data_IF_098529234622
#
_entry.id   IF_098529234622
#
_cell.length_a   1.000
_cell.length_b   1.000
_cell.length_c   1.000
_cell.angle_alpha   90.00
_cell.angle_beta   90.00
_cell.angle_gamma   90.00
#
_symmetry.space_group_name_H-M   'P 1'
#
loop_
_entity.id
_entity.type
_entity.pdbx_description
1 polymer ?
#
# COMPACT_ATOMS: atom_id res chain seq x y z
N UNK A 1 -17.33 -3.43 -4.38
CA UNK A 1 -15.40 -3.80 -4.26
C UNK A 1 -14.44 -2.99 -3.89
N UNK A 2 -14.67 -2.12 -4.73
CA UNK A 2 -13.65 -0.63 -4.64
C UNK A 2 -13.07 0.06 -3.45
N UNK A 3 -14.13 0.00 -2.83
CA UNK A 3 -13.42 0.56 -1.64
C UNK A 3 -12.44 -0.73 -0.41
N UNK A 4 -12.73 -1.89 -0.68
CA UNK A 4 -11.81 -2.67 -0.19
C UNK A 4 -10.35 -3.16 -0.87
N UNK A 5 -10.57 -2.77 -2.28
CA UNK A 5 -9.69 -2.79 -3.38
C UNK A 5 -8.69 -1.68 -3.06
N UNK A 6 -9.16 -0.49 -3.23
CA UNK A 6 -8.86 0.44 -2.18
C UNK A 6 -7.69 0.58 -1.41
N UNK A 7 -8.19 0.00 -0.11
CA UNK A 7 -7.84 -0.14 1.07
C UNK A 7 -6.92 -1.33 0.85
N UNK A 8 -6.35 -2.13 -0.09
CA UNK A 8 -5.76 -3.30 -0.10
C UNK A 8 -4.87 -2.48 -0.93
N UNK A 9 -4.59 -1.62 -1.97
CA UNK A 9 -3.71 -1.09 -2.35
C UNK A 9 -2.94 0.01 -1.37
N UNK A 10 -3.84 0.37 -0.65
CA UNK A 10 -3.03 1.19 1.04
C UNK A 10 -2.19 0.28 1.79
N UNK A 11 -2.53 -1.03 2.07
CA UNK A 11 -2.45 -2.42 2.71
C UNK A 11 -0.64 -2.82 2.20
N UNK A 12 -0.87 -3.01 0.35
CA UNK A 12 0.04 -3.09 -0.37
C UNK A 12 1.44 -2.19 0.26
N UNK A 13 0.96 -0.19 -0.47
CA UNK A 13 1.80 0.66 -0.53
C UNK A 13 2.50 0.21 1.03
N UNK A 14 1.86 -0.25 2.39
CA UNK A 14 2.36 0.11 3.74
C UNK A 14 3.60 -1.28 3.60
N UNK A 15 3.32 -2.59 3.18
CA UNK A 15 4.16 -3.46 3.13
C UNK A 15 5.20 -3.11 2.22
N UNK A 16 5.83 -2.41 1.12
CA UNK A 16 6.86 -2.15 0.57
C UNK A 16 7.35 -1.39 1.01
N UNK A 17 6.45 -0.35 1.91
CA UNK A 17 7.52 0.86 2.86
C UNK A 17 8.29 -0.34 3.82
N UNK A 18 7.12 -1.01 4.53
CA UNK A 18 7.94 -2.00 5.39
C UNK A 18 9.67 -2.64 5.35
N UNK A 19 9.18 -3.42 3.97
CA UNK A 19 10.17 -4.14 3.40
C UNK A 19 11.32 -3.56 2.38
N UNK A 20 10.93 -2.44 2.01
CA UNK A 20 11.65 -1.62 0.72
C UNK A 20 12.00 0.12 1.33
N UNK A 21 12.40 0.39 2.83
CA UNK A 21 12.26 1.98 3.21
C UNK A 21 12.23 2.49 2.16
N UNK A 22 13.48 2.55 1.33
CA UNK A 22 13.47 3.86 0.64
C UNK A 22 12.81 3.71 -0.53
N UNK A 23 11.67 3.17 -1.20
CA UNK A 23 10.93 2.72 -2.36
C UNK A 23 9.93 4.02 -1.95
N UNK A 24 9.71 5.10 -3.19
CA UNK A 24 8.86 6.17 -3.17
C UNK A 24 7.54 5.38 -4.05
N UNK A 25 6.96 5.69 -2.99
CA UNK A 25 5.22 5.68 -3.46
C UNK A 25 4.22 6.36 -4.53
N UNK A 26 4.14 5.84 -5.79
CA UNK A 26 3.48 6.41 -7.03
C UNK A 26 1.77 6.65 -6.62
N UNK A 27 0.98 6.45 -7.70
CA UNK A 27 -0.22 5.87 -7.37
C UNK A 27 -0.74 4.90 -7.27
N UNK A 28 -2.00 4.80 -6.65
CA UNK A 28 -2.53 3.46 -5.60
C UNK A 28 -4.10 3.73 -6.23
N UNK A 29 -4.50 3.02 -7.21
CA UNK A 29 -5.73 2.38 -7.87
C UNK A 29 -6.21 1.33 -7.53
N UNK A 30 -7.82 1.04 -7.30
CA UNK A 30 -8.67 -0.07 -7.30
C UNK A 30 -9.35 -0.37 -8.85
N UNK A 31 -9.53 -1.01 -9.84
CA UNK A 31 -9.82 -1.57 -11.06
C UNK A 31 -10.88 -2.45 -10.20
N UNK A 32 -11.68 -2.74 -11.87
CA UNK A 32 -12.72 -3.89 -11.83
C UNK A 32 -12.16 -4.93 -11.14
N UNK A 33 -10.99 -5.21 -10.93
CA UNK A 33 -9.96 -6.52 -11.41
C UNK A 33 -9.41 -6.97 -10.30
N UNK A 34 -9.29 -5.72 -9.32
CA UNK A 34 -8.50 -5.38 -8.28
C UNK A 34 -7.95 -4.23 -7.97
N UNK A 35 -6.60 -4.44 -7.61
CA UNK A 35 -6.15 -3.07 -7.31
C UNK A 35 -4.23 -3.21 -7.55
N UNK A 36 -3.73 -2.02 -7.76
CA UNK A 36 -2.58 -2.22 -8.33
C UNK A 36 -2.01 -0.64 -7.52
N UNK A 37 -0.43 -0.88 -7.86
CA UNK A 37 0.12 0.25 -6.67
C UNK A 37 1.36 0.96 -7.63
N UNK A 38 2.28 1.96 -8.18
CA UNK A 38 3.25 2.00 -8.60
C UNK A 38 4.05 2.63 -7.71
N UNK A 39 5.54 1.94 -7.75
CA UNK A 39 6.63 1.90 -6.89
C UNK A 39 7.99 2.49 -7.76
N UNK A 40 8.72 3.14 -7.27
CA UNK A 40 10.21 3.50 -7.49
C UNK A 40 10.81 3.07 -6.58
N UNK A 41 11.13 1.57 -7.19
CA UNK A 41 12.12 0.15 -5.96
C UNK A 41 12.49 -0.64 -6.74
N UNK A 42 13.60 -1.07 -5.93
CA UNK A 42 14.29 -2.40 -7.22
C UNK A 42 13.99 -3.63 -6.26
N UNK A 43 11.95 -4.09 -6.71
CA UNK A 43 11.30 -5.13 -7.18
C UNK A 43 11.59 -5.42 -7.84
N UNK A 44 11.63 -7.16 -7.56
CA UNK A 44 11.36 -7.96 -8.51
C UNK A 44 10.38 -8.83 -7.88
N UNK A 45 10.02 -10.32 -9.34
CA UNK A 45 8.56 -11.12 -9.15
C UNK A 45 9.39 -11.98 -7.89
N UNK A 46 10.52 -12.13 -7.41
CA UNK A 46 10.89 -13.17 -6.23
C UNK A 46 10.09 -13.00 -4.94
N UNK A 47 10.16 -11.02 -4.61
CA UNK A 47 10.13 -10.18 -3.22
C UNK A 47 8.12 -10.70 -3.08
N UNK A 48 7.26 -10.70 -4.20
CA UNK A 48 5.96 -10.95 -4.22
C UNK A 48 5.57 -11.49 -3.53
N UNK A 49 5.84 -13.06 -2.93
CA UNK A 49 5.67 -13.49 -1.60
C UNK A 49 5.75 -13.09 -0.67
N UNK A 50 7.02 -12.21 -0.44
CA UNK A 50 7.29 -11.70 0.49
C UNK A 50 6.57 -10.41 1.44
N UNK A 51 6.42 -9.65 -0.05
CA UNK A 51 5.56 -8.66 0.27
C UNK A 51 3.73 -8.89 0.95
N UNK A 52 3.03 -10.06 0.25
CA UNK A 52 1.92 -10.67 0.12
C UNK A 52 1.99 -11.38 1.77
N UNK A 53 2.96 -11.62 2.47
CA UNK A 53 2.95 -12.17 3.71
C UNK A 53 3.19 -11.34 4.86
N UNK A 54 3.63 -9.68 4.26
CA UNK A 54 4.04 -8.93 5.25
C UNK A 54 2.68 -7.80 4.88
N UNK A 55 1.40 -7.90 3.79
CA UNK A 55 0.29 -7.61 3.89
C UNK A 55 -0.60 -8.49 4.62
N UNK A 56 -0.83 -9.40 5.05
CA UNK A 56 -1.17 -10.31 5.76
C UNK A 56 -0.75 -10.40 7.14
N UNK A 57 0.46 -9.28 7.68
CA UNK A 57 0.97 -9.23 8.85
C UNK A 57 -0.19 -8.24 9.15
N UNK A 58 0.02 -6.85 8.26
CA UNK A 58 -0.58 -5.85 8.19
C UNK A 58 -2.26 -5.80 8.79
N UNK A 59 -2.92 -6.74 7.83
CA UNK A 59 -4.11 -7.07 8.39
C UNK A 59 -4.56 -7.48 9.47
N UNK A 60 -3.94 -8.68 9.91
CA UNK A 60 -3.57 -9.13 11.24
C UNK A 60 -3.45 -8.30 12.34
N UNK A 61 -2.46 -7.32 12.17
CA UNK A 61 -2.52 -5.58 13.37
C UNK A 61 -3.82 -5.33 13.62
N UNK A 62 -4.96 -5.16 12.59
CA UNK A 62 -5.95 -4.72 12.71
C UNK A 62 -5.92 -2.95 13.59
N UNK A 63 -5.02 -2.31 12.19
CA UNK A 63 -4.36 -1.32 12.70
C UNK A 63 -5.87 -0.19 12.07
N UNK A 64 -6.45 0.36 13.00
CA UNK A 64 -7.43 1.39 12.18
C UNK A 64 -7.03 2.38 11.37
N UNK A 65 -7.83 2.58 10.29
CA UNK A 65 -7.49 3.70 9.59
C UNK A 65 -8.50 4.66 9.79
N UNK A 66 -7.48 6.01 9.89
CA UNK A 66 -8.16 7.21 10.22
C UNK A 66 -7.95 8.25 8.50
N UNK A 67 -8.67 8.86 8.76
CA UNK A 67 -9.10 9.78 8.01
C UNK A 67 -8.82 11.37 8.32
N UNK A 68 -7.69 11.74 7.84
CA UNK A 68 -8.04 13.31 8.77
C UNK A 68 -7.86 14.52 7.32
N UNK A 69 -8.40 15.44 7.91
CA UNK A 69 -8.52 16.66 7.03
C UNK A 69 -7.18 17.64 7.41
N UNK A 70 -6.39 18.01 6.26
CA UNK A 70 -4.99 18.46 6.75
C UNK A 70 -5.06 20.01 5.68
N UNK A 71 -4.40 21.07 6.12
CA UNK A 71 -3.94 21.83 4.82
C UNK A 71 -3.24 21.46 3.57
N UNK A 72 -3.19 21.92 2.14
CA UNK A 72 -2.15 21.73 1.33
C UNK A 72 -0.90 21.85 1.89
N UNK A 73 -0.61 22.77 2.94
CA UNK A 73 0.66 22.47 3.37
C UNK A 73 1.36 21.53 4.16
N UNK A 74 0.50 20.97 5.31
CA UNK A 74 0.49 19.95 6.19
C UNK A 74 0.59 18.59 5.08
N UNK A 75 0.21 18.38 4.05
CA UNK A 75 0.24 17.32 3.33
C UNK A 75 1.25 17.51 2.01
N UNK A 76 2.04 18.32 1.77
CA UNK A 76 3.12 19.08 1.59
C UNK A 76 4.72 17.90 2.10
#
# INVERSE_FOLDING_TARGET
MEALDHTAAHILAQAVKRLFPNAKLGIGSASETGFFYDFDADISEKDLPKIEKEMYKIIKEDIPVVRKEVTKEQAK
#
